data_IF_214549921325
#
_entry.id   IF_214549921325
#
_cell.length_a   1.000
_cell.length_b   1.000
_cell.length_c   1.000
_cell.angle_alpha   90.00
_cell.angle_beta   90.00
_cell.angle_gamma   90.00
#
_symmetry.space_group_name_H-M   'P 1'
#
loop_
_entity.id
_entity.type
_entity.pdbx_description
1 polymer ?
#
# COMPACT_ATOMS: atom_id res chain seq x y z
N UNK A 1 13.91 -2.88 7.42
CA UNK A 1 12.62 -3.56 7.17
C UNK A 1 11.83 -2.69 7.01
N UNK A 2 11.13 -2.44 5.70
CA UNK A 2 9.81 -1.91 4.93
C UNK A 2 8.68 -2.15 6.31
N UNK A 3 7.83 -1.18 6.05
CA UNK A 3 6.31 -1.44 6.84
C UNK A 3 5.58 -2.25 7.22
N UNK A 4 5.70 -3.25 8.32
CA UNK A 4 4.44 -4.29 8.26
C UNK A 4 3.37 -3.12 8.59
N UNK A 5 2.04 -3.45 8.63
CA UNK A 5 0.95 -3.49 8.97
C UNK A 5 0.33 -4.42 10.07
N UNK A 6 -0.69 -4.25 11.21
CA UNK A 6 -1.03 -4.94 11.64
C UNK A 6 -2.83 -4.87 11.74
N UNK A 7 -3.59 -5.69 10.80
CA UNK A 7 -5.25 -4.98 10.95
C UNK A 7 -6.13 -6.49 11.46
N UNK A 8 -7.56 -6.03 12.09
CA UNK A 8 -8.16 -7.17 13.05
C UNK A 8 -9.34 -6.69 11.98
N UNK A 9 -9.75 -8.22 12.19
CA UNK A 9 -11.02 -8.18 10.92
C UNK A 9 -11.95 -8.79 11.61
N UNK A 10 -12.93 -8.59 11.80
CA UNK A 10 -14.01 -9.12 12.16
C UNK A 10 -14.90 -9.99 11.36
N UNK A 11 -14.52 -11.36 11.17
CA UNK A 11 -15.80 -12.17 10.14
C UNK A 11 -16.47 -13.05 10.61
N UNK A 12 -16.97 -12.41 11.86
CA UNK A 12 -18.80 -12.61 12.21
C UNK A 12 -19.53 -12.31 10.92
N UNK A 13 -19.47 -11.31 10.55
CA UNK A 13 -20.30 -10.59 9.60
C UNK A 13 -20.60 -11.58 8.19
N UNK A 14 -19.42 -13.09 7.99
CA UNK A 14 -19.67 -14.03 7.08
C UNK A 14 -20.16 -15.15 7.61
N UNK A 15 -20.60 -15.47 8.60
CA UNK A 15 -21.16 -16.58 9.52
C UNK A 15 -22.43 -17.00 8.88
N UNK A 16 -23.48 -15.82 8.69
CA UNK A 16 -24.60 -16.74 7.65
C UNK A 16 -24.74 -17.28 6.56
N UNK A 17 -23.66 -16.83 5.66
CA UNK A 17 -23.91 -17.56 4.34
C UNK A 17 -22.05 -18.72 4.27
N UNK A 18 -21.49 -17.85 5.10
CA UNK A 18 -20.11 -18.88 4.68
C UNK A 18 -19.62 -19.20 6.12
N UNK A 19 -18.71 -21.07 6.26
CA UNK A 19 -17.82 -21.34 6.95
C UNK A 19 -16.61 -20.51 7.12
N UNK A 20 -17.00 -19.95 8.30
CA UNK A 20 -15.73 -18.93 8.67
C UNK A 20 -14.26 -19.45 8.59
N UNK A 21 -14.22 -20.45 8.50
CA UNK A 21 -12.75 -21.41 8.38
C UNK A 21 -12.15 -21.53 7.77
N UNK A 22 -13.35 -22.04 6.61
CA UNK A 22 -13.01 -22.60 5.19
C UNK A 22 -12.78 -20.97 4.39
N UNK A 23 -13.33 -19.97 4.77
CA UNK A 23 -13.14 -18.91 3.99
C UNK A 23 -11.80 -18.64 4.52
N UNK A 24 -11.15 -18.22 5.62
CA UNK A 24 -9.41 -18.08 6.44
C UNK A 24 -8.93 -18.91 5.47
N UNK A 25 -9.03 -19.85 5.42
CA UNK A 25 -7.98 -21.44 4.77
C UNK A 25 -8.40 -20.55 3.16
N UNK A 26 -9.45 -20.26 2.28
CA UNK A 26 -9.15 -19.53 1.04
C UNK A 26 -8.19 -18.59 1.09
N UNK A 27 -8.42 -17.58 2.17
CA UNK A 27 -7.28 -16.24 2.27
C UNK A 27 -6.49 -16.98 2.67
N UNK A 28 -5.68 -17.63 3.32
CA UNK A 28 -4.11 -18.28 3.37
C UNK A 28 -3.87 -18.46 2.22
N UNK A 29 -4.76 -19.32 1.36
CA UNK A 29 -4.15 -20.10 0.00
C UNK A 29 -3.92 -18.76 -0.77
N UNK A 30 -4.99 -17.46 -1.18
CA UNK A 30 -4.56 -16.55 -2.22
C UNK A 30 -3.60 -15.65 -1.73
N UNK A 31 -2.82 -15.53 -0.27
CA UNK A 31 -1.88 -14.79 -0.04
C UNK A 31 -1.15 -15.00 0.69
N UNK A 32 -0.03 -15.82 0.37
CA UNK A 32 1.10 -16.29 1.08
C UNK A 32 2.16 -15.01 1.56
N UNK A 33 1.63 -13.85 0.97
CA UNK A 33 2.47 -12.32 1.71
C UNK A 33 1.51 -11.94 3.44
N UNK A 34 0.80 -12.84 3.57
CA UNK A 34 -0.08 -12.23 4.83
C UNK A 34 -0.25 -13.41 5.85
N UNK A 35 0.81 -13.17 7.10
CA UNK A 35 0.33 -13.77 8.28
C UNK A 35 -0.73 -13.68 8.77
N UNK A 36 -1.82 -15.07 9.38
CA UNK A 36 -2.96 -14.88 10.12
C UNK A 36 -2.70 -15.40 11.39
N UNK A 37 -3.29 -14.84 12.53
CA UNK A 37 -3.19 -15.09 13.68
C UNK A 37 -4.44 -15.68 14.17
N UNK A 38 -4.78 -16.79 15.05
CA UNK A 38 -5.38 -17.52 15.41
C UNK A 38 -7.11 -16.47 15.27
N UNK A 39 -8.14 -17.35 15.05
CA UNK A 39 -9.59 -17.01 15.09
C UNK A 39 -9.92 -16.91 16.25
N UNK A 40 -10.32 -16.24 17.06
CA UNK A 40 -11.10 -15.86 18.47
C UNK A 40 -12.39 -16.68 18.21
N UNK A 41 -12.49 -16.90 19.40
CA UNK A 41 -14.19 -16.85 19.50
C UNK A 41 -15.70 -16.00 19.24
N UNK A 42 -15.03 -14.84 19.34
CA UNK A 42 -15.94 -13.51 19.08
C UNK A 42 -15.91 -13.15 17.25
N UNK A 43 -15.33 -14.37 16.67
CA UNK A 43 -15.28 -14.14 15.30
C UNK A 43 -14.10 -13.28 14.81
N UNK A 44 -13.59 -12.36 15.59
CA UNK A 44 -12.10 -11.47 15.06
C UNK A 44 -10.55 -12.21 14.86
N UNK A 45 -10.39 -12.23 13.97
CA UNK A 45 -8.82 -12.27 13.30
C UNK A 45 -8.03 -12.03 12.87
N UNK A 46 -6.89 -11.69 13.61
CA UNK A 46 -5.42 -10.34 13.96
C UNK A 46 -4.63 -11.10 12.34
N UNK A 47 -4.47 -9.70 11.18
CA UNK A 47 -3.73 -10.09 10.42
C UNK A 47 -2.79 -9.27 10.07
N UNK A 48 -1.34 -9.59 9.92
CA UNK A 48 -0.21 -8.98 9.36
C UNK A 48 0.38 -9.19 8.14
N UNK A 49 0.85 -7.75 7.52
CA UNK A 49 1.46 -8.16 6.49
C UNK A 49 2.13 -6.88 5.83
N UNK A 50 2.33 -7.06 4.76
CA UNK A 50 2.51 -5.89 4.09
C UNK A 50 1.55 -4.62 3.73
N UNK A 51 1.75 -3.45 3.33
CA UNK A 51 0.08 -2.33 3.56
C UNK A 51 -0.32 -2.92 2.05
N UNK A 52 0.24 -3.42 0.84
CA UNK A 52 -0.55 -3.89 -0.11
C UNK A 52 -0.99 -5.23 -0.02
N UNK A 53 -0.59 -6.23 0.13
CA UNK A 53 -1.12 -7.55 0.65
C UNK A 53 -2.71 -7.15 2.10
N UNK A 54 -2.54 -5.89 2.60
CA UNK A 54 -3.78 -5.65 3.51
C UNK A 54 -4.89 -5.06 2.45
N UNK A 55 -4.56 -4.53 1.40
CA UNK A 55 -5.20 -3.95 0.66
C UNK A 55 -5.48 -4.71 -0.38
N UNK A 56 -5.14 -5.61 -1.08
CA UNK A 56 -5.70 -7.03 -1.56
C UNK A 56 -6.67 -7.48 -0.95
N UNK A 57 -6.43 -7.81 0.26
CA UNK A 57 -7.59 -8.77 1.06
C UNK A 57 -8.49 -8.14 1.34
N UNK A 58 -8.78 -6.69 1.48
CA UNK A 58 -9.66 -6.17 1.42
C UNK A 58 -10.48 -5.86 0.31
N UNK A 59 -10.19 -5.51 -0.86
CA UNK A 59 -10.56 -5.74 -2.03
C UNK A 59 -11.38 -7.39 -1.92
N UNK A 60 -10.69 -8.05 -1.90
CA UNK A 60 -11.24 -9.70 -1.64
C UNK A 60 -12.71 -9.53 -1.12
N UNK A 61 -12.24 -9.07 0.46
CA UNK A 61 -13.53 -9.44 1.04
C UNK A 61 -14.53 -8.46 1.10
N UNK A 62 -14.07 -7.74 0.03
CA UNK A 62 -15.13 -6.27 -0.74
C UNK A 62 -16.21 -7.17 -1.81
N UNK A 63 -15.67 -7.76 -2.36
CA UNK A 63 -16.23 -8.75 -3.39
C UNK A 63 -17.03 -10.02 -3.00
N UNK A 64 -16.17 -10.37 -1.46
CA UNK A 64 -17.44 -11.78 -1.14
C UNK A 64 -18.61 -10.74 -0.71
N UNK A 65 -18.54 -9.67 0.25
CA UNK A 65 -19.30 -8.95 0.86
C UNK A 65 -20.78 -9.01 -0.66
N UNK A 66 -20.08 -8.23 -1.52
CA UNK A 66 -21.03 -8.00 -2.61
C UNK A 66 -21.97 -9.00 -2.91
N UNK A 67 -21.19 -10.35 -3.23
CA UNK A 67 -22.04 -11.79 -3.34
C UNK A 67 -22.94 -11.95 -2.34
N UNK A 68 -22.81 -11.58 -0.93
CA UNK A 68 -23.69 -11.48 -0.27
C UNK A 68 -25.26 -10.93 -0.59
N UNK A 69 -25.02 -9.91 -1.00
CA UNK A 69 -26.22 -8.90 -1.28
C UNK A 69 -26.75 -8.93 -2.82
N UNK A 70 -26.14 -9.33 -3.77
CA UNK A 70 -26.85 -10.43 -4.69
C UNK A 70 -27.59 -11.60 -4.67
N UNK A 71 -27.75 -11.84 -3.87
CA UNK A 71 -27.70 -13.39 -3.80
C UNK A 71 -29.58 -12.84 -3.15
N UNK A 72 -29.53 -11.78 -1.51
CA UNK A 72 -30.60 -11.29 -1.21
C UNK A 72 -31.64 -10.25 -2.67
N UNK A 73 -31.00 -9.80 -3.21
CA UNK A 73 -31.27 -9.16 -4.19
C UNK A 73 -32.45 -10.15 -5.31
N UNK A 74 -32.25 -11.51 -5.74
CA UNK A 74 -32.52 -12.47 -5.91
C UNK A 74 -34.01 -13.16 -5.40
N UNK A 75 -33.32 -13.32 -4.23
CA UNK A 75 -34.70 -13.31 -3.04
C UNK A 75 -35.46 -12.35 -2.87
N UNK A 76 -35.31 -11.43 -2.64
CA UNK A 76 -36.44 -9.92 -2.75
C UNK A 76 -37.18 -9.59 -4.18
N UNK A 77 -36.83 -10.08 -4.91
CA UNK A 77 -37.29 -10.10 -6.00
C UNK A 77 -38.87 -11.13 -6.75
N UNK A 78 -39.10 -11.55 -5.48
CA UNK A 78 -40.32 -12.23 -5.87
C UNK A 78 -41.52 -12.16 -4.05
N UNK A 79 -41.66 -11.13 -3.45
CA UNK A 79 -42.50 -10.39 -2.68
C UNK A 79 -42.42 -9.05 -2.62
N UNK A 80 -43.60 -8.73 -3.18
CA UNK A 80 -44.39 -7.36 -2.71
C UNK A 80 -44.03 -6.33 -2.35
N UNK A 81 -44.68 -5.34 -2.97
CA UNK A 81 -44.79 -3.95 -2.88
C UNK A 81 -44.98 -3.26 -1.34
N UNK A 82 -44.43 -2.01 -1.67
CA UNK A 82 -44.44 -0.97 -0.28
C UNK A 82 -43.53 -0.89 0.84
N UNK A 83 -43.41 0.14 1.44
CA UNK A 83 -43.57 1.81 1.35
C UNK A 83 -42.07 2.19 1.91
N UNK A 84 -41.81 3.42 1.78
CA UNK A 84 -40.97 4.25 2.40
C UNK A 84 -41.33 4.76 3.56
N UNK A 85 -40.38 4.34 4.29
CA UNK A 85 -40.08 5.14 5.99
C UNK A 85 -38.66 5.36 5.66
N UNK A 86 -37.91 6.54 5.78
CA UNK A 86 -36.79 7.30 6.45
C UNK A 86 -37.11 7.22 7.94
N UNK A 87 -35.59 6.46 8.33
CA UNK A 87 -34.99 7.53 9.72
C UNK A 87 -34.06 7.96 9.36
N UNK A 88 -33.70 9.21 10.15
CA UNK A 88 -32.24 9.92 10.38
C UNK A 88 -31.82 8.92 11.44
N UNK A 89 -30.41 8.73 11.10
CA UNK A 89 -29.13 8.14 12.71
C UNK A 89 -27.84 9.22 12.55
N UNK A 90 -27.93 10.29 12.97
CA UNK A 90 -27.00 11.01 13.93
C UNK A 90 -25.84 10.59 13.24
N UNK A 91 -24.58 11.52 13.12
CA UNK A 91 -23.08 11.86 13.20
C UNK A 91 -22.43 10.88 14.82
N UNK A 92 -21.74 10.60 14.98
CA UNK A 92 -20.10 10.59 15.37
C UNK A 92 -19.27 9.49 15.09
N UNK A 93 -17.95 9.44 14.17
CA UNK A 93 -16.95 8.73 14.89
C UNK A 93 -15.75 9.17 13.57
N UNK A 94 -15.33 9.80 13.84
CA UNK A 94 -13.75 10.18 12.94
C UNK A 94 -13.42 8.68 13.21
N UNK A 95 -13.39 7.83 12.30
CA UNK A 95 -12.71 6.32 11.63
C UNK A 95 -11.78 6.72 10.74
N UNK A 96 -10.68 6.82 10.62
CA UNK A 96 -9.39 6.89 9.79
C UNK A 96 -10.09 6.25 8.80
N UNK A 97 -10.43 6.62 7.68
CA UNK A 97 -10.87 5.66 6.69
C UNK A 97 -9.84 6.09 5.35
N UNK A 98 -8.72 5.30 5.14
CA UNK A 98 -8.08 5.27 4.13
C UNK A 98 -9.12 3.87 3.30
N UNK A 99 -9.28 4.80 1.98
CA UNK A 99 -9.64 3.48 0.50
C UNK A 99 -11.06 3.60 0.88
N UNK A 100 -12.04 4.69 0.86
CA UNK A 100 -13.69 4.78 0.78
C UNK A 100 -12.78 4.91 -0.86
N UNK A 101 -13.63 3.86 -1.94
CA UNK A 101 -14.07 4.30 -3.46
C UNK A 101 -14.94 5.78 -3.07
N UNK A 102 -14.25 6.80 -3.43
CA UNK A 102 -14.77 7.96 -3.54
C UNK A 102 -15.88 8.15 -4.46
N UNK A 103 -17.10 8.09 -3.48
CA UNK A 103 -18.52 8.47 -4.28
C UNK A 103 -18.76 8.73 -5.64
N UNK A 104 -17.17 9.21 -6.65
CA UNK A 104 -17.62 10.09 -7.32
C UNK A 104 -16.81 9.12 -8.67
N UNK A 105 -15.53 8.10 -8.13
CA UNK A 105 -14.83 7.11 -8.74
C UNK A 105 -13.39 8.31 -9.75
N UNK A 106 -13.52 9.42 -9.71
CA UNK A 106 -12.41 10.42 -10.48
C UNK A 106 -11.55 10.21 -9.60
N UNK A 107 -11.46 10.00 -8.33
CA UNK A 107 -9.93 9.90 -7.67
C UNK A 107 -9.64 8.50 -6.96
N UNK A 108 -8.25 8.58 -7.29
CA UNK A 108 -7.91 6.98 -6.45
C UNK A 108 -6.59 7.26 -6.01
N UNK A 109 -6.31 6.94 -4.51
CA UNK A 109 -5.22 7.06 -4.03
C UNK A 109 -4.68 5.21 -3.73
N UNK A 110 -3.40 5.62 -3.67
CA UNK A 110 -2.10 4.46 -3.11
C UNK A 110 -1.56 4.96 -2.30
N UNK A 111 -1.35 4.38 -1.10
CA UNK A 111 -0.54 4.30 0.25
C UNK A 111 0.96 3.77 0.12
N UNK A 112 1.71 4.08 -0.04
CA UNK A 112 3.47 3.25 -0.42
C UNK A 112 4.11 3.78 1.17
N UNK A 113 5.02 3.12 0.89
CA UNK A 113 6.81 3.34 1.73
C UNK A 113 7.31 3.90 1.31
N UNK A 114 8.12 5.32 1.81
CA UNK A 114 8.53 6.55 1.48
C UNK A 114 9.75 5.72 0.99
N UNK A 115 10.64 5.23 1.23
CA UNK A 115 12.03 4.77 0.74
C UNK A 115 11.89 3.67 -0.58
N UNK A 116 10.78 3.05 -0.46
CA UNK A 116 10.42 2.36 -1.75
C UNK A 116 9.84 3.38 -2.94
N UNK A 117 9.04 3.63 -2.83
CA UNK A 117 8.69 5.70 -3.29
C UNK A 117 9.30 6.08 -4.44
N UNK A 118 10.49 6.78 -3.26
CA UNK A 118 11.23 7.47 -4.04
C UNK A 118 12.74 6.39 -4.62
N UNK A 119 12.77 5.17 -4.36
CA UNK A 119 13.77 4.50 -5.01
C UNK A 119 12.58 4.24 -6.41
N UNK A 120 11.19 4.16 -6.69
CA UNK A 120 10.91 3.90 -7.83
C UNK A 120 10.49 5.24 -8.83
N UNK A 121 10.36 6.34 -8.19
CA UNK A 121 10.74 7.76 -8.87
C UNK A 121 11.91 8.04 -9.28
N UNK A 122 13.15 7.45 -8.99
CA UNK A 122 14.63 7.21 -9.06
C UNK A 122 14.89 6.27 -10.32
N UNK A 123 14.42 5.18 -10.41
CA UNK A 123 15.14 3.83 -10.88
C UNK A 123 13.97 3.52 -12.14
N UNK A 124 12.63 3.77 -11.47
CA UNK A 124 11.64 3.33 -12.35
C UNK A 124 10.59 4.46 -12.80
N UNK A 125 11.29 5.91 -13.20
CA UNK A 125 10.06 6.70 -13.91
C UNK A 125 9.05 6.76 -14.39
N UNK A 126 9.51 5.94 -15.49
CA UNK A 126 8.58 5.05 -16.67
C UNK A 126 6.68 4.55 -15.61
N UNK A 127 7.28 4.35 -14.51
CA UNK A 127 5.88 3.56 -13.65
C UNK A 127 5.26 4.96 -13.16
N UNK A 128 5.53 6.11 -13.12
CA UNK A 128 4.84 7.38 -13.10
C UNK A 128 4.59 8.15 -13.93
N UNK A 129 4.69 7.52 -15.28
CA UNK A 129 5.13 8.84 -16.90
C UNK A 129 3.51 8.18 -17.36
N UNK A 130 2.93 9.22 -17.17
CA UNK A 130 1.75 9.49 -17.36
C UNK A 130 1.00 9.94 -18.78
N UNK A 131 0.48 9.38 -19.69
CA UNK A 131 -0.28 10.23 -20.75
C UNK A 131 -1.21 11.42 -20.27
N UNK A 132 -1.44 12.47 -21.40
CA UNK A 132 -2.32 13.73 -20.47
C UNK A 132 -3.27 13.88 -19.45
N UNK A 133 -3.96 12.23 -19.87
CA UNK A 133 -5.37 12.21 -19.24
C UNK A 133 -5.22 12.04 -17.54
N UNK A 134 -3.85 11.32 -16.81
CA UNK A 134 -4.46 11.68 -15.52
C UNK A 134 -2.47 12.14 -14.58
N UNK A 135 -3.61 12.56 -13.96
CA UNK A 135 -2.63 14.04 -13.06
C UNK A 135 -2.11 12.62 -11.92
N UNK A 136 -0.43 13.00 -11.50
CA UNK A 136 -0.14 12.36 -10.41
C UNK A 136 0.17 13.41 -9.25
N UNK A 137 -0.17 13.54 -7.80
CA UNK A 137 0.24 14.14 -7.03
C UNK A 137 0.59 13.07 -6.02
N UNK A 138 1.19 13.81 -4.98
CA UNK A 138 1.96 13.12 -3.66
C UNK A 138 2.13 13.85 -2.55
N UNK A 139 2.07 13.43 -1.31
CA UNK A 139 2.01 13.85 -0.12
C UNK A 139 2.80 12.83 0.73
N UNK A 140 3.79 13.16 1.84
CA UNK A 140 4.75 12.57 2.32
C UNK A 140 4.36 12.91 3.89
N UNK A 141 4.27 12.15 4.70
CA UNK A 141 3.90 11.69 6.26
C UNK A 141 4.81 10.59 6.86
N UNK A 142 5.79 11.27 7.23
CA UNK A 142 7.08 10.37 8.11
C UNK A 142 7.29 8.89 7.14
N UNK A 143 7.14 8.10 7.33
CA UNK A 143 7.77 7.07 6.76
C UNK A 143 6.60 6.55 5.66
N UNK A 144 5.67 7.51 5.34
CA UNK A 144 4.38 7.13 4.28
C UNK A 144 4.38 7.78 3.32
N UNK A 145 4.38 7.66 1.83
CA UNK A 145 3.52 8.77 1.00
C UNK A 145 2.36 7.83 0.54
N UNK A 146 1.14 9.13 0.37
CA UNK A 146 0.02 8.51 -0.14
C UNK A 146 0.18 9.55 -1.01
N UNK A 147 -0.20 8.36 -2.41
CA UNK A 147 0.10 9.07 -3.99
C UNK A 147 -1.64 9.36 -4.35
N UNK A 148 -2.04 10.43 -5.17
CA UNK A 148 -3.57 10.48 -5.51
C UNK A 148 -3.26 10.65 -7.20
N UNK A 149 -4.67 10.30 -7.53
CA UNK A 149 -4.20 9.82 -8.86
C UNK A 149 -5.48 10.63 -9.22
N UNK A 150 -5.52 11.26 -10.44
CA UNK A 150 -6.87 12.05 -10.28
C UNK A 150 -7.14 11.90 -12.42
N UNK A 151 -8.42 12.63 -12.61
CA UNK A 151 -8.53 11.82 -13.78
C UNK A 151 -8.43 13.29 -14.37
N UNK A 152 -7.50 14.32 -15.75
CA UNK A 152 -7.04 15.56 -16.17
C UNK A 152 -7.85 15.90 -17.16
N UNK A 153 -9.29 15.69 -17.13
CA UNK A 153 -10.73 15.99 -17.76
C UNK A 153 -11.37 15.27 -18.07
N UNK A 154 -12.56 15.68 -18.39
CA UNK A 154 -14.05 15.04 -18.31
C UNK A 154 -14.82 13.93 -19.21
N UNK A 155 -13.66 14.16 -19.82
CA UNK A 155 -13.57 12.55 -21.34
C UNK A 155 -12.57 11.69 -20.58
N UNK A 156 -11.51 11.71 -19.77
CA UNK A 156 -10.56 10.37 -19.77
C UNK A 156 -11.09 9.19 -18.93
N UNK A 157 -11.34 7.70 -19.27
CA UNK A 157 -11.51 6.87 -18.78
C UNK A 157 -11.23 6.61 -17.57
N UNK A 158 -12.00 6.06 -16.88
CA UNK A 158 -11.54 5.81 -15.26
C UNK A 158 -10.76 4.54 -15.19
N UNK A 159 -10.76 3.71 -16.42
CA UNK A 159 -10.01 3.00 -16.54
C UNK A 159 -8.35 3.10 -16.63
N UNK A 160 -8.31 4.19 -17.27
CA UNK A 160 -6.77 4.78 -17.27
C UNK A 160 -6.11 5.12 -16.38
N UNK A 161 -6.79 5.89 -15.04
CA UNK A 161 -6.48 5.53 -14.02
C UNK A 161 -6.14 4.64 -12.49
N UNK A 162 -7.38 3.50 -13.16
CA UNK A 162 -6.83 2.31 -12.68
C UNK A 162 -5.77 1.24 -12.95
N UNK A 163 -5.53 2.25 -14.66
CA UNK A 163 -4.07 0.75 -15.15
C UNK A 163 -2.74 1.22 -14.36
N UNK A 164 -2.90 2.86 -14.30
CA UNK A 164 -1.72 3.69 -13.78
C UNK A 164 -1.50 2.91 -12.28
N UNK A 165 -2.55 2.83 -11.66
CA UNK A 165 -2.42 2.46 -9.96
C UNK A 165 -2.36 1.35 -10.27
N UNK A 166 -3.09 0.31 -11.17
CA UNK A 166 -2.03 -0.79 -11.16
C UNK A 166 -0.64 -1.32 -11.46
N UNK A 167 -0.16 -0.38 -12.15
CA UNK A 167 1.20 -0.48 -12.42
C UNK A 167 2.39 -0.02 -11.35
N UNK A 168 1.67 1.02 -10.56
CA UNK A 168 2.10 1.31 -9.49
C UNK A 168 2.23 0.31 -7.97
N UNK A 169 1.08 -0.39 -7.98
CA UNK A 169 1.05 -1.08 -6.63
C UNK A 169 1.81 -2.81 -7.39
N UNK A 170 1.67 -2.95 -8.61
CA UNK A 170 2.21 -3.92 -8.89
C UNK A 170 3.97 -3.90 -9.03
N UNK A 171 4.57 -2.62 -9.31
CA UNK A 171 5.98 -2.52 -9.26
C UNK A 171 5.91 -2.53 -7.64
N UNK A 172 5.41 -2.04 -7.08
CA UNK A 172 5.78 -1.43 -5.73
C UNK A 172 5.76 -3.02 -4.48
N UNK A 173 4.43 -3.58 -5.05
CA UNK A 173 4.90 -5.32 -4.28
C UNK A 173 6.27 -5.65 -4.56
N UNK A 174 6.73 -6.08 -5.90
CA UNK A 174 7.98 -6.46 -6.77
C UNK A 174 8.64 -6.23 -5.73
N UNK A 175 9.20 -4.84 -5.67
CA UNK A 175 10.21 -3.91 -4.82
C UNK A 175 10.40 -4.17 -3.24
N UNK A 176 9.20 -4.32 -2.62
CA UNK A 176 9.07 -4.23 -1.42
C UNK A 176 9.45 -5.84 -1.05
N UNK A 177 8.95 -6.50 -1.62
CA UNK A 177 9.76 -7.93 -1.53
C UNK A 177 11.71 -8.27 -1.52
N UNK A 178 11.80 -7.54 -3.04
CA UNK A 178 13.07 -7.78 -3.19
C UNK A 178 14.17 -6.34 -2.46
N UNK A 179 13.76 -5.02 -2.05
CA UNK A 179 14.72 -4.83 -1.51
C UNK A 179 14.84 -4.93 0.14
N UNK A 180 15.93 -3.73 0.42
CA UNK A 180 15.96 -3.33 1.76
C UNK A 180 16.20 -2.19 2.10
N UNK A 181 15.57 -1.52 3.04
CA UNK A 181 16.58 -0.46 3.90
C UNK A 181 17.12 -0.24 5.09
N UNK A 182 18.50 0.58 4.78
CA UNK A 182 19.28 0.07 5.96
C UNK A 182 19.30 1.70 6.44
N UNK A 183 20.35 1.91 7.45
CA UNK A 183 20.74 3.28 8.35
C UNK A 183 22.21 3.42 8.43
N UNK A 184 22.50 4.63 7.82
CA UNK A 184 24.04 4.98 8.47
C UNK A 184 23.70 6.16 9.32
N UNK A 185 23.74 6.09 10.69
CA UNK A 185 24.26 7.52 11.62
C UNK A 185 25.46 8.78 11.02
N UNK A 186 25.02 9.76 11.22
CA UNK A 186 26.07 10.97 11.33
C UNK A 186 26.87 10.49 12.73
N UNK A 187 28.33 10.35 12.74
CA UNK A 187 29.07 10.77 14.34
C UNK A 187 28.80 11.85 14.94
N UNK A 188 29.17 13.18 13.94
CA UNK A 188 29.22 14.45 14.21
C UNK A 188 28.11 15.33 13.85
N UNK A 189 27.59 14.92 13.20
CA UNK A 189 26.27 15.72 12.58
C UNK A 189 26.79 17.25 11.89
N UNK A 190 28.40 16.80 11.43
CA UNK A 190 28.42 17.87 10.65
C UNK A 190 28.39 18.36 9.35
N UNK A 191 28.53 19.48 8.90
CA UNK A 191 28.40 19.92 7.57
C UNK A 191 29.50 19.27 6.60
N UNK A 192 30.70 18.58 7.14
CA UNK A 192 32.02 18.13 6.25
C UNK A 192 31.73 16.75 6.75
N UNK A 193 30.95 16.33 7.76
CA UNK A 193 30.96 14.78 7.36
C UNK A 193 30.14 14.40 7.18
N UNK A 194 28.63 14.84 6.92
CA UNK A 194 27.78 15.02 5.56
C UNK A 194 28.02 14.84 4.42
N UNK A 195 28.92 15.91 3.94
CA UNK A 195 29.68 15.97 2.73
C UNK A 195 31.03 14.98 2.07
N UNK A 196 31.56 14.50 3.31
CA UNK A 196 32.44 13.17 2.88
C UNK A 196 31.56 11.60 2.73
N UNK A 197 30.29 11.97 3.31
CA UNK A 197 29.43 10.66 3.21
C UNK A 197 29.21 10.48 1.85
N UNK A 198 28.24 11.80 1.49
CA UNK A 198 28.05 11.91 0.11
C UNK A 198 28.91 11.56 -1.09
N UNK A 199 30.02 12.19 -1.19
CA UNK A 199 31.20 12.02 -1.85
C UNK A 199 31.62 10.69 -2.20
N UNK A 200 31.16 10.01 -0.98
CA UNK A 200 31.99 8.26 -0.57
C UNK A 200 30.50 7.96 -1.39
N UNK A 201 29.31 7.97 -1.33
CA UNK A 201 28.62 7.18 -1.76
C UNK A 201 28.15 7.83 -3.45
N UNK A 202 28.71 8.86 -3.94
CA UNK A 202 28.57 9.45 -4.87
C UNK A 202 29.44 8.71 -5.97
N UNK A 203 30.53 8.14 -5.13
CA UNK A 203 32.04 7.90 -5.63
C UNK A 203 31.66 6.23 -5.96
N UNK A 204 30.68 5.56 -5.56
CA UNK A 204 30.66 3.80 -5.44
C UNK A 204 29.36 3.82 -6.30
N UNK A 205 28.06 4.88 -7.01
CA UNK A 205 27.14 4.80 -7.65
C UNK A 205 27.29 4.01 -8.76
N UNK A 206 28.76 3.85 -9.41
CA UNK A 206 28.94 2.93 -10.68
C UNK A 206 29.15 1.75 -10.32
N UNK A 207 29.64 1.19 -9.33
CA UNK A 207 29.72 -0.29 -8.97
C UNK A 207 28.44 -1.02 -8.37
N UNK A 208 27.67 -0.21 -7.66
CA UNK A 208 26.08 -0.50 -7.23
C UNK A 208 25.27 0.71 -8.11
N UNK A 209 24.81 -0.08 -8.95
CA UNK A 209 24.30 0.90 -9.86
C UNK A 209 22.01 1.15 -9.41
N UNK A 210 21.99 -0.32 -8.14
CA UNK A 210 20.89 -0.45 -7.36
C UNK A 210 20.92 0.32 -6.18
N UNK A 211 21.97 0.86 -5.62
CA UNK A 211 21.88 1.46 -4.64
C UNK A 211 20.41 2.97 -4.88
N UNK A 212 20.09 2.82 -3.88
CA UNK A 212 19.73 4.10 -3.71
C UNK A 212 20.14 4.96 -1.86
N UNK A 213 19.92 5.84 -2.61
CA UNK A 213 20.52 6.96 -1.11
C UNK A 213 19.96 7.87 -0.54
N UNK A 214 19.03 8.26 0.27
CA UNK A 214 18.31 9.20 0.97
C UNK A 214 19.20 10.04 1.67
N UNK A 215 19.63 11.35 1.92
CA UNK A 215 20.48 12.13 3.16
C UNK A 215 19.34 12.68 3.93
N UNK A 216 19.32 12.69 5.21
CA UNK A 216 18.40 13.49 6.06
C UNK A 216 19.68 14.35 6.85
N UNK A 217 19.06 15.08 8.03
CA UNK A 217 19.85 15.85 8.63
C UNK A 217 20.92 14.58 9.60
N UNK A 218 20.66 13.49 10.08
CA UNK A 218 20.66 12.61 11.26
C UNK A 218 21.35 11.12 10.80
N UNK A 219 21.00 11.13 9.71
CA UNK A 219 21.43 9.83 9.02
C UNK A 219 21.00 9.95 7.43
N UNK A 220 21.87 8.65 7.25
CA UNK A 220 21.70 8.48 5.58
C UNK A 220 21.05 6.95 5.51
N UNK A 221 19.71 7.07 4.45
CA UNK A 221 19.00 5.87 4.08
C UNK A 221 19.44 5.27 3.10
N UNK A 222 19.51 3.73 2.96
CA UNK A 222 20.53 2.95 1.77
C UNK A 222 19.51 2.39 2.00
N UNK A 223 18.97 1.74 0.35
CA UNK A 223 17.91 0.96 -0.05
C UNK A 223 18.36 0.70 -2.10
N UNK A 224 18.28 -0.62 -1.70
CA UNK A 224 18.91 -1.48 -3.12
C UNK A 224 18.40 -3.06 -2.50
N UNK A 225 18.83 -3.87 -3.71
CA UNK A 225 19.16 -5.26 -2.81
C UNK A 225 19.97 -5.48 -1.59
N UNK A 226 19.65 -6.90 -0.97
CA UNK A 226 20.57 -6.95 -0.05
C UNK A 226 22.02 -7.32 -0.03
N UNK A 227 22.52 -7.74 -1.47
CA UNK A 227 23.72 -8.46 -1.30
C UNK A 227 24.31 -7.27 -1.96
N UNK A 228 23.46 -6.21 -2.58
CA UNK A 228 24.41 -4.50 -2.12
C UNK A 228 24.52 -3.86 -1.36
N UNK A 229 23.15 -3.79 -0.95
CA UNK A 229 23.66 -3.14 0.36
C UNK A 229 24.63 -3.31 1.22
N UNK A 230 24.48 -4.54 1.36
CA UNK A 230 25.48 -5.44 2.76
C UNK A 230 26.93 -4.74 2.19
N UNK A 231 27.61 -4.75 0.82
CA UNK A 231 28.77 -4.33 0.36
C UNK A 231 28.97 -3.09 0.04
N UNK A 232 27.86 -2.27 -0.24
CA UNK A 232 27.84 -0.93 -0.77
C UNK A 232 28.16 -0.27 1.42
N UNK A 233 27.56 -0.87 2.38
CA UNK A 233 27.40 -0.02 3.54
C UNK A 233 29.06 -0.10 4.19
N UNK A 234 29.65 -1.17 3.69
CA UNK A 234 30.71 -1.71 4.63
C UNK A 234 31.89 -0.74 3.73
N UNK A 235 32.06 -0.07 2.46
CA UNK A 235 33.00 0.43 2.08
C UNK A 235 32.31 1.57 2.00
N UNK A 236 31.35 2.92 2.26
CA UNK A 236 30.88 3.89 2.93
C UNK A 236 31.59 3.80 4.02
N UNK A 237 32.01 2.63 5.39
CA UNK A 237 31.73 2.93 6.43
C UNK A 237 33.50 2.49 6.82
N UNK A 238 34.55 2.42 5.48
CA UNK A 238 35.67 2.25 5.39
C UNK A 238 36.49 3.67 5.37
#
# INVERSE_FOLDING_TARGET
VFSSVSSVLNMSIFKDQFVVEDLIEELKKKSTALSFGPLQANGHISVQGSFPAISLLRDFLILKAKSLSEKDKREESKSHQRAKRRPQQHRLTTEMSNFVRDADGEKQVVVLDEGIYHYMKYFFPRTFKVNDDVVISDVTDGDVTTVYLENAGSRSDVRQVLRVKEKIVNQYIKLHEALRKERIYYKKHSRDEKRIYKRACDSLKPRFPHVFTIFYDTYIDVIGYPSEIFEFIKEVSN
#
